data_IF_427579351065
#
_entry.id   IF_427579351065
#
_cell.length_a   1.000
_cell.length_b   1.000
_cell.length_c   1.000
_cell.angle_alpha   90.00
_cell.angle_beta   90.00
_cell.angle_gamma   90.00
#
_symmetry.space_group_name_H-M   'P 1'
#
loop_
_entity.id
_entity.type
_entity.pdbx_description
1 polymer ?
#
# COMPACT_ATOMS: atom_id res chain seq x y z
N UNK A 1 -2.24 -6.76 -11.71
CA UNK A 1 -1.23 -5.80 -12.12
C UNK A 1 -0.20 -5.50 -10.83
N UNK A 2 -0.01 -6.56 -9.86
CA UNK A 2 0.61 -5.95 -8.67
C UNK A 2 2.30 -6.36 -9.29
N UNK A 3 2.88 -7.47 -10.63
CA UNK A 3 3.91 -7.22 -10.95
C UNK A 3 4.78 -5.96 -11.60
N UNK A 4 3.90 -5.45 -12.11
CA UNK A 4 4.33 -4.27 -13.03
C UNK A 4 4.10 -3.28 -12.13
N UNK A 5 3.43 -3.28 -10.97
CA UNK A 5 3.23 -1.87 -9.94
C UNK A 5 4.68 -2.13 -9.15
N UNK A 6 5.41 -3.34 -8.92
CA UNK A 6 6.96 -3.36 -8.12
C UNK A 6 7.86 -3.50 -9.46
N UNK A 7 8.19 -3.33 -10.50
CA UNK A 7 9.13 -3.44 -11.65
C UNK A 7 9.28 -2.39 -11.94
N UNK A 8 8.04 -1.46 -11.61
CA UNK A 8 7.75 0.06 -11.99
C UNK A 8 8.38 1.24 -10.53
N UNK A 9 8.64 0.33 -9.33
CA UNK A 9 9.00 1.01 -7.91
C UNK A 9 7.74 1.04 -7.11
N UNK A 10 6.54 0.94 -7.71
CA UNK A 10 5.62 1.90 -7.27
C UNK A 10 5.17 1.07 -5.77
N UNK A 11 4.72 1.59 -4.69
CA UNK A 11 4.21 1.43 -3.49
C UNK A 11 2.55 0.87 -3.39
N UNK A 12 2.77 -0.26 -3.00
CA UNK A 12 1.59 -0.93 -2.75
C UNK A 12 1.31 -0.59 -1.54
N UNK A 13 -0.79 -1.06 -1.25
CA UNK A 13 -0.96 -1.32 -0.39
C UNK A 13 -2.39 -1.93 -0.24
N UNK A 14 -1.80 -3.26 0.66
CA UNK A 14 -3.37 -3.95 0.93
C UNK A 14 -4.83 -3.84 1.51
N UNK A 15 -6.10 -3.80 0.57
CA UNK A 15 -7.47 -3.42 1.51
C UNK A 15 -8.70 -3.86 1.07
N UNK A 16 -9.26 -4.59 2.01
CA UNK A 16 -10.22 -5.40 2.16
C UNK A 16 -11.63 -4.57 1.54
N UNK A 17 -11.29 -3.07 1.69
CA UNK A 17 -12.51 -2.46 1.15
C UNK A 17 -13.68 -3.03 1.96
N UNK A 18 -13.50 -2.92 3.12
CA UNK A 18 -14.67 -3.83 4.93
C UNK A 18 -15.65 -3.03 4.71
N UNK A 19 -16.99 -3.20 4.47
CA UNK A 19 -18.55 -2.78 4.77
C UNK A 19 -18.71 -2.80 6.13
N UNK A 20 -18.22 -4.10 6.53
CA UNK A 20 -18.65 -4.86 7.83
C UNK A 20 -17.86 -5.71 8.54
N UNK A 21 -17.21 -5.73 9.71
CA UNK A 21 -15.75 -6.35 10.36
C UNK A 21 -15.32 -7.50 9.77
N UNK A 22 -16.53 -8.52 9.44
CA UNK A 22 -15.99 -9.29 9.22
C UNK A 22 -15.53 -9.89 7.56
N UNK A 23 -15.24 -9.00 7.02
CA UNK A 23 -14.41 -8.41 5.67
C UNK A 23 -13.26 -8.12 5.84
N UNK A 24 -12.93 -7.75 6.79
CA UNK A 24 -11.90 -7.42 7.19
C UNK A 24 -10.49 -8.98 7.42
N UNK A 25 -11.20 -10.10 7.71
CA UNK A 25 -10.45 -11.31 7.54
C UNK A 25 -10.27 -11.75 6.12
N UNK A 26 -10.78 -10.57 5.30
CA UNK A 26 -10.15 -11.27 3.67
C UNK A 26 -8.84 -10.88 3.24
N UNK A 27 -8.30 -10.02 4.33
CA UNK A 27 -6.77 -9.62 3.80
C UNK A 27 -5.76 -10.58 3.17
N UNK A 28 -6.18 -11.81 3.74
CA UNK A 28 -5.29 -12.62 3.37
C UNK A 28 -5.29 -13.22 1.31
N UNK A 29 -6.27 -12.84 1.10
CA UNK A 29 -6.48 -12.51 -0.82
C UNK A 29 -5.75 -11.15 -1.42
N UNK A 30 -5.94 -10.55 -0.32
CA UNK A 30 -4.61 -9.05 -1.09
C UNK A 30 -3.19 -9.73 -0.44
N UNK A 31 -2.76 -10.75 0.36
CA UNK A 31 -1.55 -11.10 0.84
C UNK A 31 -1.20 -12.21 -0.58
N UNK A 32 -2.42 -13.06 -0.81
CA UNK A 32 -1.79 -14.19 -2.11
C UNK A 32 -1.90 -13.53 -3.15
N UNK A 33 -2.30 -12.52 -3.60
CA UNK A 33 -2.00 -11.44 -4.82
C UNK A 33 -0.77 -10.91 -5.16
N UNK A 34 -0.67 -9.81 -3.98
CA UNK A 34 0.91 -9.87 -3.48
C UNK A 34 1.80 -10.77 -3.76
N UNK A 35 1.75 -11.58 -3.35
CA UNK A 35 2.31 -13.35 -3.62
C UNK A 35 2.90 -13.34 -4.73
N UNK A 36 1.61 -13.39 -5.71
CA UNK A 36 1.93 -13.72 -6.97
C UNK A 36 2.26 -12.71 -8.03
N UNK A 37 2.62 -11.52 -7.57
CA UNK A 37 3.10 -10.73 -8.40
C UNK A 37 4.41 -9.80 -7.34
N UNK A 38 5.21 -11.06 -6.91
CA UNK A 38 6.60 -11.27 -6.33
C UNK A 38 7.06 -9.78 -5.47
N UNK A 39 5.53 -9.11 -4.96
CA UNK A 39 5.76 -8.20 -3.99
C UNK A 39 6.37 -8.95 -3.08
N UNK A 40 7.56 -7.76 -2.36
CA UNK A 40 8.12 -8.03 -1.08
C UNK A 40 7.84 -7.11 -0.03
N UNK A 41 8.07 -7.63 1.35
CA UNK A 41 7.16 -6.57 2.14
C UNK A 41 7.67 -5.28 2.25
N UNK A 42 8.84 -4.58 1.80
CA UNK A 42 9.52 -3.15 1.63
C UNK A 42 8.50 -2.23 0.25
N UNK A 43 7.65 -3.21 -0.81
CA UNK A 43 7.08 -2.87 -1.26
C UNK A 43 5.82 -2.66 -0.98
N UNK A 44 5.38 -3.25 -0.12
CA UNK A 44 3.46 -3.36 0.63
C UNK A 44 4.20 -2.09 2.20
N UNK A 45 3.02 -1.05 2.01
CA UNK A 45 2.95 -0.10 2.71
C UNK A 45 2.57 -0.39 4.05
N UNK A 46 1.85 -1.33 4.35
CA UNK A 46 0.77 -2.16 5.77
C UNK A 46 2.08 -2.96 6.45
N UNK A 47 3.12 -3.12 5.98
CA UNK A 47 4.22 -3.81 6.79
C UNK A 47 5.39 -2.78 7.38
N UNK A 48 5.21 -1.59 6.81
CA UNK A 48 6.13 -0.34 7.57
C UNK A 48 5.87 -0.05 8.91
N UNK A 49 6.79 -0.05 9.89
CA UNK A 49 6.58 0.99 10.92
C UNK A 49 5.81 2.38 10.84
N UNK A 50 4.87 2.42 11.56
CA UNK A 50 3.81 3.57 11.79
C UNK A 50 4.25 5.00 11.67
N UNK A 51 5.27 5.04 12.21
CA UNK A 51 5.89 6.64 11.95
C UNK A 51 6.25 6.53 10.69
N UNK A 52 6.98 5.46 9.91
CA UNK A 52 7.66 5.84 8.36
C UNK A 52 6.27 5.97 7.80
N UNK A 53 5.14 5.32 8.12
CA UNK A 53 3.89 5.13 6.93
C UNK A 53 3.38 6.95 7.40
N UNK A 54 3.12 7.50 8.46
CA UNK A 54 2.56 8.96 8.57
C UNK A 54 3.73 9.89 7.99
N UNK A 55 5.35 9.66 8.43
CA UNK A 55 5.93 10.50 7.40
C UNK A 55 5.75 10.82 5.79
N UNK A 56 5.82 9.60 5.53
CA UNK A 56 5.43 8.90 3.51
C UNK A 56 4.63 9.82 3.24
N UNK A 57 3.31 9.35 4.28
CA UNK A 57 1.90 9.99 3.56
C UNK A 57 1.58 11.73 3.90
N UNK A 58 2.66 11.99 4.89
CA UNK A 58 2.59 13.67 5.42
C UNK A 58 3.26 14.42 3.63
N UNK A 59 4.31 13.73 3.54
CA UNK A 59 5.19 13.90 2.43
C UNK A 59 4.57 14.35 1.33
N UNK A 60 3.77 13.33 0.84
CA UNK A 60 2.78 13.57 -0.47
C UNK A 60 1.91 14.72 -0.68
N UNK A 61 1.60 15.07 0.68
CA UNK A 61 0.39 15.99 0.60
C UNK A 61 1.62 17.32 0.71
N UNK A 62 2.41 17.84 0.88
CA UNK A 62 3.31 18.87 1.18
C UNK A 62 3.84 18.98 -0.54
N UNK A 63 4.21 17.91 -1.14
CA UNK A 63 4.52 17.89 -2.48
C UNK A 63 3.28 18.12 -3.59
N UNK A 64 1.89 18.13 -3.00
CA UNK A 64 0.76 18.05 -3.46
C UNK A 64 0.59 20.03 -3.73
N UNK A 65 0.49 20.28 -2.31
CA UNK A 65 0.20 21.48 -1.66
C UNK A 65 0.99 22.77 -3.19
N UNK A 66 2.54 22.29 -2.93
CA UNK A 66 3.68 22.99 -3.59
C UNK A 66 3.20 22.89 -4.93
N UNK A 67 2.49 21.69 -5.73
CA UNK A 67 2.10 21.22 -7.00
C UNK A 67 1.42 22.49 -7.55
N UNK A 68 0.32 22.53 -6.33
CA UNK A 68 -0.79 22.96 -6.74
C UNK A 68 -0.88 25.21 -6.89
N UNK A 69 0.33 25.39 -6.32
CA UNK A 69 0.52 26.57 -6.15
C UNK A 69 1.57 27.24 -6.65
#
# INVERSE_FOLDING_TARGET
HVRRAVDLGIKLAINTDAHHIAHFELRHYGVATAQRGWATAESIINTWPLDKLLAYLRRNNQDKEMAAS
#
